data_IF_178269819878
#
_entry.id   IF_178269819878
#
_cell.length_a   1.000
_cell.length_b   1.000
_cell.length_c   1.000
_cell.angle_alpha   90.00
_cell.angle_beta   90.00
_cell.angle_gamma   90.00
#
_symmetry.space_group_name_H-M   'P 1'
#
loop_
_entity.id
_entity.type
_entity.pdbx_description
1 polymer ?
#
# COMPACT_ATOMS: atom_id res chain seq x y z
N UNK A 1 10.70 28.07 -5.42
CA UNK A 1 9.80 27.46 -6.58
C UNK A 1 9.53 25.93 -5.87
N UNK A 2 8.81 25.27 -5.33
CA UNK A 2 8.76 23.80 -5.32
C UNK A 2 8.33 23.28 -6.42
N UNK A 3 8.94 22.68 -6.90
CA UNK A 3 8.06 21.88 -7.84
C UNK A 3 6.91 20.97 -7.85
N UNK A 4 5.86 21.50 -8.09
CA UNK A 4 4.54 20.70 -7.41
C UNK A 4 4.34 19.75 -8.32
N UNK A 5 4.22 19.84 -9.69
CA UNK A 5 4.38 18.83 -10.81
C UNK A 5 5.29 17.52 -10.14
N UNK A 6 6.34 17.65 -9.89
CA UNK A 6 7.62 16.50 -9.41
C UNK A 6 6.74 15.53 -8.44
N UNK A 7 6.83 16.16 -7.59
CA UNK A 7 5.76 15.58 -6.01
C UNK A 7 4.39 14.61 -6.02
N UNK A 8 3.17 15.63 -7.30
CA UNK A 8 2.37 15.15 -7.35
C UNK A 8 2.25 13.74 -8.49
N UNK A 9 3.36 13.94 -8.86
CA UNK A 9 3.88 12.20 -9.99
C UNK A 9 4.17 11.58 -9.15
N UNK A 10 5.31 11.64 -8.38
CA UNK A 10 5.11 10.53 -7.49
C UNK A 10 4.62 9.87 -6.46
N UNK A 11 3.84 11.27 -5.63
CA UNK A 11 2.16 10.56 -5.50
C UNK A 11 1.46 9.49 -5.79
N UNK A 12 0.81 10.34 -7.30
CA UNK A 12 0.56 9.38 -8.12
C UNK A 12 0.75 8.20 -8.29
N UNK A 13 2.24 7.98 -8.49
CA UNK A 13 3.28 6.24 -9.17
C UNK A 13 2.88 5.24 -7.43
N UNK A 14 2.98 5.96 -6.34
CA UNK A 14 2.93 5.50 -5.19
C UNK A 14 1.45 4.84 -4.99
N UNK A 15 0.36 5.44 -4.98
CA UNK A 15 -0.56 5.19 -4.85
C UNK A 15 -1.78 4.74 -5.72
N UNK A 16 -1.05 4.05 -7.09
CA UNK A 16 -1.95 3.85 -8.11
C UNK A 16 -1.44 2.49 -8.36
N UNK A 17 -2.14 1.24 -8.35
CA UNK A 17 -2.04 0.27 -8.26
C UNK A 17 -1.41 -0.72 -9.59
N UNK A 18 -1.90 0.14 -10.44
CA UNK A 18 -1.32 0.30 -12.13
C UNK A 18 -0.30 1.13 -12.28
N UNK A 19 0.47 1.79 -11.63
CA UNK A 19 2.07 2.43 -11.57
C UNK A 19 3.22 1.40 -12.09
N UNK A 20 3.90 2.17 -12.16
CA UNK A 20 5.41 1.02 -13.17
C UNK A 20 5.90 1.24 -11.83
N UNK A 21 6.14 1.86 -11.04
CA UNK A 21 6.22 1.97 -9.45
C UNK A 21 5.76 0.98 -8.54
N UNK A 22 4.12 0.80 -8.65
CA UNK A 22 3.94 -0.69 -7.67
C UNK A 22 4.10 -1.92 -8.54
N UNK A 23 3.84 -2.04 -9.64
CA UNK A 23 4.13 -2.83 -10.45
C UNK A 23 5.93 -3.50 -10.26
N UNK A 24 6.85 -2.77 -10.65
CA UNK A 24 8.26 -2.82 -10.50
C UNK A 24 8.46 -3.28 -8.52
N UNK A 25 7.97 -2.65 -7.98
CA UNK A 25 8.40 -3.16 -6.40
C UNK A 25 7.67 -4.04 -6.23
N UNK A 26 6.61 -4.86 -6.85
CA UNK A 26 6.02 -6.37 -6.37
C UNK A 26 6.51 -7.34 -7.14
N UNK A 27 6.93 -7.10 -8.04
CA UNK A 27 8.11 -8.06 -8.78
C UNK A 27 9.18 -7.98 -7.64
N UNK A 28 9.84 -7.01 -7.41
CA UNK A 28 11.06 -7.12 -6.39
C UNK A 28 10.64 -7.84 -4.81
N UNK A 29 9.71 -7.49 -4.58
CA UNK A 29 9.10 -7.79 -3.47
C UNK A 29 9.22 -9.47 -3.47
N UNK A 30 8.54 -10.86 -4.69
CA UNK A 30 8.63 -11.75 -5.01
C UNK A 30 10.07 -11.97 -5.12
N UNK A 31 11.01 -11.23 -6.15
CA UNK A 31 12.31 -11.91 -6.09
C UNK A 31 13.13 -11.96 -4.76
N UNK A 32 12.89 -10.83 -3.95
CA UNK A 32 13.10 -10.69 -2.80
C UNK A 32 12.78 -11.91 -1.68
N UNK A 33 11.90 -12.33 -1.38
CA UNK A 33 10.76 -13.35 -0.88
C UNK A 33 11.78 -14.70 -1.10
N UNK A 34 11.71 -14.81 -2.86
CA UNK A 34 12.22 -15.89 -3.35
C UNK A 34 13.64 -16.60 -3.00
N UNK A 35 14.48 -15.49 -2.57
CA UNK A 35 16.24 -15.57 -2.57
C UNK A 35 16.15 -15.60 -0.95
N UNK A 36 15.25 -14.60 -0.02
CA UNK A 36 15.55 -14.94 1.51
C UNK A 36 14.95 -15.66 2.27
N UNK A 37 13.25 -16.43 1.10
CA UNK A 37 12.00 -17.11 2.15
C UNK A 37 11.59 -16.40 3.43
N UNK A 38 12.00 -14.51 3.18
CA UNK A 38 11.42 -14.18 3.84
C UNK A 38 10.31 -13.24 3.51
N UNK A 39 9.00 -12.93 4.09
CA UNK A 39 7.92 -12.47 3.45
C UNK A 39 7.91 -10.92 2.95
N UNK A 40 7.98 -9.96 1.97
CA UNK A 40 8.67 -9.34 1.40
C UNK A 40 7.04 -8.56 1.17
N UNK A 41 6.97 -6.94 1.61
CA UNK A 41 5.73 -6.75 0.88
C UNK A 41 5.66 -5.44 0.41
N UNK A 42 5.56 -4.97 -0.82
CA UNK A 42 5.46 -3.17 -0.71
C UNK A 42 4.62 -2.46 -0.49
N UNK A 43 5.19 -1.16 0.05
CA UNK A 43 4.32 -0.66 1.01
C UNK A 43 3.11 0.28 -0.16
N UNK A 44 2.16 0.15 -0.03
CA UNK A 44 1.15 1.07 -0.76
C UNK A 44 0.32 2.18 -0.27
N UNK A 45 0.52 3.31 -0.44
CA UNK A 45 0.03 4.81 0.10
C UNK A 45 -1.02 5.19 -0.26
N UNK A 46 -1.67 5.54 0.43
CA UNK A 46 -3.58 5.53 0.06
C UNK A 46 -3.44 6.87 0.82
N UNK A 47 -4.95 7.63 -0.23
CA UNK A 47 -5.54 8.79 1.15
C UNK A 47 -7.10 8.32 1.11
N UNK A 48 -7.04 8.25 2.25
CA UNK A 48 -8.52 8.11 2.94
C UNK A 48 -9.31 9.33 3.04
N UNK A 49 -10.26 9.26 2.90
CA UNK A 49 -11.34 10.43 3.53
C UNK A 49 -12.29 10.06 4.67
N UNK A 50 -12.14 8.91 5.12
CA UNK A 50 -12.88 8.48 6.35
C UNK A 50 -12.84 7.14 7.04
N UNK A 51 -13.20 7.24 8.08
CA UNK A 51 -11.93 5.84 8.98
C UNK A 51 -13.51 4.57 8.67
N UNK A 52 -14.30 5.13 8.53
CA UNK A 52 -15.33 3.88 8.25
C UNK A 52 -14.99 3.36 6.78
N UNK A 53 -15.08 4.04 5.73
CA UNK A 53 -14.72 4.07 4.31
C UNK A 53 -13.12 3.00 4.14
N UNK A 54 -12.19 3.07 5.10
CA UNK A 54 -10.81 3.04 4.67
C UNK A 54 -11.45 1.45 5.77
N UNK A 55 -11.78 1.15 6.79
CA UNK A 55 -12.07 -0.10 7.22
C UNK A 55 -12.85 -1.52 6.16
N UNK A 56 -13.44 -0.48 5.39
CA UNK A 56 -14.47 -1.25 4.30
C UNK A 56 -13.79 -1.48 3.31
N UNK A 57 -12.24 -0.88 2.76
CA UNK A 57 -11.36 -1.05 2.01
C UNK A 57 -11.45 -2.19 1.40
N UNK A 58 -11.06 -2.94 -0.17
CA UNK A 58 -10.60 -3.70 -0.35
C UNK A 58 -9.03 -3.41 -1.36
N UNK A 59 -8.81 -5.07 -1.33
CA UNK A 59 -7.47 -4.78 -1.84
C UNK A 59 -7.13 -4.16 -3.40
N UNK A 60 -6.42 -3.11 -3.39
CA UNK A 60 -6.57 -2.04 -5.02
C UNK A 60 -6.18 -2.97 -6.08
N UNK A 61 -5.50 -4.47 -5.90
CA UNK A 61 -5.26 -5.18 -7.18
C UNK A 61 -6.23 -6.32 -7.35
N UNK A 62 -6.65 -7.24 -6.21
CA UNK A 62 -7.43 -7.95 -6.31
C UNK A 62 -8.90 -8.28 -6.17
N UNK A 63 -9.20 -6.90 -5.68
CA UNK A 63 -10.16 -6.48 -4.74
C UNK A 63 -10.46 -7.45 -3.60
N UNK A 64 -9.72 -8.14 -3.22
CA UNK A 64 -10.27 -9.51 -2.28
C UNK A 64 -9.81 -8.53 -0.68
N UNK A 65 -10.56 -9.52 0.83
CA UNK A 65 -10.04 -8.38 1.84
C UNK A 65 -8.83 -8.67 2.31
N UNK A 66 -8.13 -7.58 2.90
CA UNK A 66 -7.36 -7.78 3.22
C UNK A 66 -6.66 -6.73 4.37
N UNK A 67 -7.66 -6.37 5.04
CA UNK A 67 -7.87 -5.69 6.27
C UNK A 67 -7.80 -6.72 7.76
N UNK A 68 -6.66 -6.38 8.20
CA UNK A 68 -6.21 -7.59 9.42
C UNK A 68 -6.93 -7.20 10.77
N UNK A 69 -6.78 -8.57 11.20
CA UNK A 69 -7.95 -8.35 12.77
C UNK A 69 -7.19 -7.11 13.69
N UNK A 70 -5.82 -7.82 13.93
CA UNK A 70 -4.62 -6.69 14.36
C UNK A 70 -4.04 -5.97 13.72
N UNK A 71 -3.38 -4.76 14.10
CA UNK A 71 -2.35 -3.91 13.15
C UNK A 71 -0.83 -5.20 13.45
N UNK A 72 -0.90 -5.51 12.08
CA UNK A 72 1.01 -6.28 11.75
C UNK A 72 1.98 -4.93 11.90
N UNK A 73 2.51 -5.28 13.24
CA UNK A 73 3.81 -4.93 13.70
C UNK A 73 3.21 -2.95 14.33
N UNK A 74 2.16 -3.18 15.07
CA UNK A 74 1.26 -2.20 15.49
C UNK A 74 1.16 -1.20 14.49
N UNK A 75 1.25 -0.88 13.45
CA UNK A 75 1.49 -0.16 12.38
C UNK A 75 0.88 -0.22 10.72
N UNK A 76 0.52 -1.31 10.63
CA UNK A 76 0.19 -1.59 9.45
C UNK A 76 -1.25 -2.26 9.48
N UNK A 77 -2.52 -1.59 8.95
CA UNK A 77 -3.22 -2.37 9.29
C UNK A 77 -4.06 -3.40 8.08
N UNK A 78 -3.41 -3.30 6.78
CA UNK A 78 -3.80 -3.95 5.66
C UNK A 78 -2.52 -5.16 5.53
N UNK A 79 -3.09 -5.73 5.07
CA UNK A 79 -2.38 -6.68 4.17
C UNK A 79 -2.31 -7.68 2.79
N UNK A 80 -2.55 -7.72 1.88
CA UNK A 80 -2.82 -8.54 0.99
C UNK A 80 -1.36 -9.74 0.99
N UNK A 81 -1.89 -10.79 0.58
CA UNK A 81 -0.54 -12.00 0.35
C UNK A 81 -0.92 -12.46 -0.73
N UNK A 82 -1.57 -12.39 -1.68
CA UNK A 82 -1.84 -12.34 -2.99
C UNK A 82 -1.22 -11.54 -3.70
N UNK A 83 -1.63 -10.19 -3.44
CA UNK A 83 -0.84 -9.38 -4.03
C UNK A 83 0.49 -8.47 -3.81
N UNK A 84 1.13 -9.27 -2.06
CA UNK A 84 2.19 -8.70 -1.48
C UNK A 84 1.94 -7.51 -1.03
N UNK A 85 0.91 -6.42 -0.81
CA UNK A 85 0.84 -5.29 -0.17
C UNK A 85 0.94 -5.18 1.15
N UNK A 86 1.17 -4.24 1.86
CA UNK A 86 0.71 -3.63 2.92
C UNK A 86 0.56 -2.23 2.69
N UNK A 87 -0.30 -1.85 3.90
CA UNK A 87 -0.68 -0.54 3.78
C UNK A 87 -1.10 0.11 5.34
N UNK A 88 -1.29 1.33 5.57
CA UNK A 88 -1.94 1.80 6.87
C UNK A 88 -3.34 2.34 6.74
N UNK A 89 -4.16 2.54 7.38
CA UNK A 89 -5.33 3.13 7.78
C UNK A 89 -4.67 4.79 7.66
N UNK A 90 -5.13 5.43 6.23
CA UNK A 90 -4.87 6.47 6.17
C UNK A 90 -5.84 7.32 6.71
N UNK A 91 -5.97 7.92 7.91
CA UNK A 91 -6.58 8.40 8.76
C UNK A 91 -5.52 9.78 8.47
N UNK A 92 -6.34 10.89 7.58
CA UNK A 92 -6.19 12.69 7.93
C UNK A 92 -5.66 13.01 9.06
N UNK A 93 -4.45 12.81 9.59
CA UNK A 93 -4.42 13.39 10.83
C UNK A 93 -4.78 15.36 10.87
N UNK A 94 -5.87 15.52 10.37
CA UNK A 94 -6.40 16.81 10.61
C UNK A 94 -5.58 17.68 11.93
N UNK A 95 -4.06 18.26 11.61
CA UNK A 95 -3.67 18.58 12.74
C UNK A 95 -4.05 20.58 12.48
#
# INVERSE_FOLDING_TARGET
MGCKTGERFGLGEMSSPDSSLTKRGRELCEQITHRTNTPTYYLFRHHGRSQKRERERRCPICNGDWLLPEPLFERFDFRCDDCRLLSNIALTQRH
#
